data_IF_729393874766
#
_entry.id   IF_729393874766
#
_cell.length_a   1.000
_cell.length_b   1.000
_cell.length_c   1.000
_cell.angle_alpha   90.00
_cell.angle_beta   90.00
_cell.angle_gamma   90.00
#
_symmetry.space_group_name_H-M   'P 1'
#
loop_
_entity.id
_entity.type
_entity.pdbx_description
1 polymer ?
#
# COMPACT_ATOMS: atom_id res chain seq x y z
N UNK A 1 2.21 -31.32 -27.85
CA UNK A 1 0.63 -30.53 -28.11
C UNK A 1 0.51 -31.13 -29.97
N UNK A 2 -0.76 -31.21 -30.49
CA UNK A 2 -0.78 -31.74 -31.78
C UNK A 2 -1.09 -30.68 -32.32
N UNK A 3 -1.09 -30.28 -33.57
CA UNK A 3 -1.31 -28.81 -34.50
C UNK A 3 -2.13 -30.08 -35.82
N UNK A 4 -3.39 -29.67 -35.95
CA UNK A 4 -4.05 -30.48 -37.37
C UNK A 4 -4.57 -29.05 -37.97
N UNK A 5 -4.15 -29.40 -39.51
CA UNK A 5 -4.49 -28.25 -40.65
C UNK A 5 -5.54 -29.07 -41.92
N UNK A 6 -6.25 -28.40 -41.46
CA UNK A 6 -6.67 -29.09 -43.50
C UNK A 6 -7.19 -27.44 -44.09
N UNK A 7 -6.57 -27.44 -45.03
CA UNK A 7 -6.88 -26.21 -46.27
C UNK A 7 -7.91 -27.14 -47.34
N UNK A 8 -8.91 -26.73 -47.85
CA UNK A 8 -9.37 -26.75 -48.98
C UNK A 8 -8.50 -25.39 -49.98
N UNK A 9 -9.00 -25.42 -51.14
CA UNK A 9 -7.95 -25.03 -52.39
C UNK A 9 -8.56 -23.76 -52.84
N UNK A 10 -9.97 -23.31 -52.04
CA UNK A 10 -10.77 -22.30 -52.04
C UNK A 10 -10.58 -21.44 -50.94
N UNK A 11 -9.53 -20.98 -50.04
CA UNK A 11 -9.06 -19.52 -49.34
C UNK A 11 -9.88 -19.71 -48.09
N UNK A 12 -10.14 -20.98 -47.55
CA UNK A 12 -11.03 -20.95 -46.51
C UNK A 12 -10.11 -21.96 -45.71
N UNK A 13 -9.81 -21.87 -44.00
CA UNK A 13 -8.81 -22.48 -43.29
C UNK A 13 -9.43 -23.48 -42.19
N UNK A 14 -9.43 -24.35 -41.86
CA UNK A 14 -10.03 -25.06 -40.38
C UNK A 14 -8.46 -25.87 -39.94
N UNK A 15 -8.66 -25.20 -38.33
CA UNK A 15 -7.34 -25.31 -37.39
C UNK A 15 -7.98 -25.62 -36.31
N UNK A 16 -7.42 -27.18 -35.68
CA UNK A 16 -7.30 -27.16 -34.42
C UNK A 16 -6.41 -27.35 -33.68
N UNK A 17 -5.93 -26.72 -32.30
CA UNK A 17 -4.82 -26.63 -31.69
C UNK A 17 -5.06 -26.50 -30.03
N UNK A 18 -4.03 -27.77 -29.38
CA UNK A 18 -4.14 -27.98 -28.78
C UNK A 18 -2.79 -28.28 -27.38
N UNK A 19 -2.67 -27.79 -25.86
CA UNK A 19 -1.76 -28.65 -25.48
C UNK A 19 -2.18 -29.41 -24.75
N UNK A 20 -0.83 -30.23 -23.84
CA UNK A 20 -1.20 -31.20 -23.14
C UNK A 20 -1.07 -30.53 -21.55
N UNK A 21 0.00 -30.16 -21.14
CA UNK A 21 0.82 -29.16 -20.43
C UNK A 21 1.93 -27.93 -20.95
N UNK A 22 1.61 -27.03 -20.48
CA UNK A 22 2.74 -25.65 -20.73
C UNK A 22 2.80 -24.86 -19.68
N UNK A 23 4.11 -24.59 -19.33
CA UNK A 23 4.69 -23.36 -18.37
C UNK A 23 4.02 -22.09 -19.33
N UNK A 24 3.48 -21.17 -18.29
CA UNK A 24 3.10 -19.51 -18.67
C UNK A 24 4.33 -18.84 -18.92
N UNK A 25 5.29 -19.09 -17.90
CA UNK A 25 6.60 -18.59 -17.91
C UNK A 25 7.57 -18.90 -18.93
N UNK A 26 7.20 -19.60 -19.81
CA UNK A 26 7.59 -20.52 -21.54
C UNK A 26 7.34 -19.89 -22.69
N UNK A 27 6.34 -19.01 -22.72
CA UNK A 27 5.67 -17.97 -23.34
C UNK A 27 6.92 -16.82 -23.95
N UNK A 28 7.03 -16.91 -24.89
CA UNK A 28 8.32 -15.69 -25.61
C UNK A 28 7.38 -14.67 -25.17
N UNK A 29 6.05 -13.95 -25.43
CA UNK A 29 5.31 -12.66 -25.21
C UNK A 29 5.23 -12.70 -23.59
N UNK A 30 4.81 -13.52 -23.13
CA UNK A 30 4.82 -13.30 -21.40
C UNK A 30 6.26 -12.98 -20.87
N UNK A 31 6.91 -14.06 -20.95
CA UNK A 31 8.63 -13.87 -21.09
C UNK A 31 9.42 -12.25 -21.56
N UNK A 32 9.00 -11.97 -22.20
CA UNK A 32 9.23 -10.44 -22.98
C UNK A 32 8.47 -9.52 -22.18
N UNK A 33 7.31 -9.41 -22.07
CA UNK A 33 6.71 -8.18 -21.40
C UNK A 33 6.51 -8.67 -19.97
N UNK A 34 6.25 -9.72 -19.05
CA UNK A 34 6.01 -9.41 -17.18
C UNK A 34 6.86 -11.09 -17.55
N UNK A 35 8.02 -11.09 -16.22
CA UNK A 35 8.06 -12.43 -14.97
C UNK A 35 7.02 -12.36 -14.39
N UNK A 36 6.41 -11.80 -14.31
CA UNK A 36 5.71 -11.96 -12.64
C UNK A 36 4.14 -12.76 -13.05
N UNK A 37 4.08 -13.42 -14.58
CA UNK A 37 3.08 -14.85 -13.97
C UNK A 37 3.84 -16.36 -14.38
N UNK A 38 3.47 -17.10 -13.27
CA UNK A 38 3.75 -18.11 -13.50
C UNK A 38 2.72 -19.30 -13.34
N UNK A 39 2.80 -20.51 -14.01
CA UNK A 39 1.64 -21.55 -13.60
C UNK A 39 1.80 -22.89 -15.34
N UNK A 40 0.96 -23.49 -14.55
CA UNK A 40 0.61 -24.72 -15.71
C UNK A 40 -0.69 -24.45 -16.16
N UNK A 41 -0.73 -24.90 -17.53
CA UNK A 41 -1.69 -24.67 -18.54
C UNK A 41 -2.00 -25.29 -19.43
N UNK A 42 -3.24 -25.51 -19.87
CA UNK A 42 -3.60 -25.87 -21.14
C UNK A 42 -4.26 -24.77 -22.05
N UNK A 43 -4.35 -25.25 -23.32
CA UNK A 43 -5.15 -23.92 -24.18
C UNK A 43 -5.76 -25.10 -25.17
N UNK A 44 -7.11 -24.98 -25.63
CA UNK A 44 -7.34 -25.47 -26.90
C UNK A 44 -8.15 -24.18 -27.67
N UNK A 45 -7.53 -24.79 -28.97
CA UNK A 45 -8.01 -22.95 -29.78
C UNK A 45 -8.36 -23.86 -31.38
N UNK A 46 -9.58 -23.62 -31.73
CA UNK A 46 -10.01 -23.75 -32.64
C UNK A 46 -10.09 -22.48 -33.99
N UNK A 47 -10.17 -22.89 -34.99
CA UNK A 47 -10.25 -21.70 -36.08
C UNK A 47 -10.55 -21.74 -36.98
N UNK A 48 -11.36 -21.05 -37.89
CA UNK A 48 -11.90 -21.39 -39.46
C UNK A 48 -12.35 -20.71 -40.30
N UNK A 49 -12.88 -20.60 -41.61
CA UNK A 49 -13.32 -19.23 -41.78
C UNK A 49 -12.16 -18.94 -42.83
N UNK A 50 -12.37 -17.69 -43.39
CA UNK A 50 -11.61 -17.18 -44.53
C UNK A 50 -9.85 -16.43 -43.68
N UNK A 51 -9.00 -16.23 -44.19
CA UNK A 51 -8.05 -15.74 -43.16
C UNK A 51 -8.04 -14.34 -42.74
N UNK A 52 -9.09 -13.63 -44.15
CA UNK A 52 -9.17 -12.17 -43.48
C UNK A 52 -10.28 -11.99 -42.62
N UNK A 53 -11.45 -13.09 -42.03
CA UNK A 53 -12.15 -12.93 -41.28
C UNK A 53 -12.72 -14.60 -40.63
N UNK A 54 -11.62 -14.88 -39.89
CA UNK A 54 -11.63 -15.88 -39.45
C UNK A 54 -13.00 -16.26 -38.10
N UNK A 55 -13.42 -17.24 -37.99
CA UNK A 55 -13.93 -17.45 -36.88
C UNK A 55 -13.08 -18.39 -36.06
N UNK A 56 -12.91 -17.79 -34.43
CA UNK A 56 -12.19 -18.65 -33.41
C UNK A 56 -12.57 -18.80 -32.61
N UNK A 57 -12.47 -19.54 -31.56
CA UNK A 57 -12.77 -20.34 -30.33
C UNK A 57 -11.91 -20.89 -29.67
N UNK A 58 -11.93 -20.76 -28.69
CA UNK A 58 -10.52 -21.06 -27.56
C UNK A 58 -11.29 -21.07 -26.00
N UNK A 59 -10.17 -22.11 -25.48
CA UNK A 59 -10.02 -21.61 -23.71
C UNK A 59 -8.77 -22.04 -23.67
N UNK A 60 -8.29 -21.33 -22.63
CA UNK A 60 -6.90 -21.58 -21.46
C UNK A 60 -7.60 -21.73 -20.35
N UNK A 61 -7.15 -22.91 -19.91
CA UNK A 61 -7.44 -23.20 -18.10
C UNK A 61 -5.77 -23.28 -17.66
N UNK A 62 -5.68 -22.64 -16.39
CA UNK A 62 -4.05 -22.48 -15.54
C UNK A 62 -5.03 -23.17 -14.46
N UNK A 63 -4.42 -24.25 -13.77
CA UNK A 63 -4.37 -25.05 -12.68
C UNK A 63 -4.10 -24.17 -11.59
N UNK A 64 -2.79 -23.63 -12.02
CA UNK A 64 -2.16 -23.04 -10.37
C UNK A 64 -1.93 -21.19 -11.00
N UNK A 65 -2.21 -20.33 -11.26
CA UNK A 65 -1.43 -18.82 -11.55
C UNK A 65 -0.99 -18.58 -10.23
N UNK A 66 0.42 -17.97 -10.70
CA UNK A 66 0.97 -17.33 -9.54
C UNK A 66 1.38 -15.84 -10.04
N UNK A 67 1.06 -14.90 -9.44
CA UNK A 67 1.43 -13.66 -9.80
C UNK A 67 2.81 -13.08 -8.78
N UNK A 68 3.92 -13.08 -9.20
CA UNK A 68 4.99 -13.18 -8.39
C UNK A 68 5.12 -14.64 -8.04
N UNK A 69 5.40 -14.48 -6.72
CA UNK A 69 5.40 -15.52 -5.60
C UNK A 69 4.24 -16.27 -4.92
N UNK A 70 3.07 -15.18 -5.33
CA UNK A 70 1.63 -15.06 -4.59
C UNK A 70 1.06 -16.60 -5.94
N UNK A 71 0.37 -17.40 -4.62
CA UNK A 71 -0.53 -18.77 -5.28
C UNK A 71 -1.95 -17.40 -5.32
N UNK A 72 -2.19 -17.78 -6.44
CA UNK A 72 -3.94 -17.11 -7.18
C UNK A 72 -4.63 -18.14 -7.08
N UNK A 73 -4.09 -19.56 -7.30
CA UNK A 73 -5.53 -20.24 -7.18
C UNK A 73 -5.47 -20.46 -8.94
N UNK A 74 -7.19 -21.41 -9.33
CA UNK A 74 -6.74 -21.53 -11.10
C UNK A 74 -7.50 -19.88 -11.56
N UNK A 75 -7.26 -20.15 -13.23
CA UNK A 75 -7.93 -19.39 -13.79
C UNK A 75 -8.30 -20.17 -14.38
N UNK A 76 -9.17 -19.60 -15.42
CA UNK A 76 -9.64 -19.67 -16.86
C UNK A 76 -10.40 -18.43 -17.56
N UNK A 77 -9.71 -18.72 -19.34
CA UNK A 77 -9.90 -17.98 -20.06
C UNK A 77 -11.02 -18.67 -21.50
N UNK A 78 -12.06 -18.04 -21.40
CA UNK A 78 -12.29 -18.26 -23.10
C UNK A 78 -12.87 -17.11 -23.75
N UNK A 79 -11.89 -17.49 -25.43
CA UNK A 79 -12.48 -16.67 -26.47
C UNK A 79 -12.97 -16.97 -27.04
N UNK A 80 -13.93 -16.04 -28.11
CA UNK A 80 -14.57 -16.21 -29.74
C UNK A 80 -14.42 -15.03 -30.32
N UNK A 81 -13.94 -15.20 -31.37
CA UNK A 81 -14.05 -14.44 -32.54
C UNK A 81 -15.01 -14.88 -33.24
N UNK A 82 -16.29 -14.04 -33.45
CA UNK A 82 -17.48 -13.70 -34.72
C UNK A 82 -17.83 -12.11 -35.12
N UNK A 83 -17.47 -12.38 -36.56
CA UNK A 83 -17.43 -11.01 -37.11
C UNK A 83 -16.47 -10.02 -36.81
N UNK A 84 -16.68 -8.67 -36.74
CA UNK A 84 -15.80 -7.80 -35.87
C UNK A 84 -15.24 -7.75 -34.71
N UNK A 85 -15.71 -8.73 -33.79
CA UNK A 85 -15.60 -8.68 -32.85
C UNK A 85 -15.22 -9.83 -31.69
N UNK A 86 -14.01 -9.37 -31.08
CA UNK A 86 -13.29 -10.86 -30.42
C UNK A 86 -13.73 -10.67 -28.85
N UNK A 87 -14.89 -11.58 -27.99
CA UNK A 87 -15.35 -11.76 -27.09
C UNK A 87 -14.29 -12.44 -26.05
N UNK A 88 -13.63 -11.91 -25.09
CA UNK A 88 -13.35 -12.43 -23.68
C UNK A 88 -13.90 -12.78 -22.74
N UNK A 89 -14.05 -13.52 -22.04
CA UNK A 89 -14.57 -14.22 -20.82
C UNK A 89 -14.09 -14.88 -19.66
N UNK A 90 -13.59 -14.70 -18.47
CA UNK A 90 -12.66 -15.44 -17.82
C UNK A 90 -12.94 -15.11 -16.15
N UNK A 91 -12.23 -15.98 -15.41
CA UNK A 91 -12.56 -15.63 -14.00
C UNK A 91 -11.07 -16.49 -13.27
N UNK A 92 -10.71 -15.89 -12.30
CA UNK A 92 -9.38 -16.10 -11.24
C UNK A 92 -9.76 -15.14 -10.16
N UNK A 93 -9.04 -15.36 -8.82
CA UNK A 93 -8.67 -14.68 -7.65
C UNK A 93 -10.53 -14.10 -7.02
N UNK A 94 -11.17 -15.08 -7.73
CA UNK A 94 -12.91 -14.95 -7.04
C UNK A 94 -13.11 -12.74 -7.86
N UNK A 95 -12.57 -13.17 -8.99
CA UNK A 95 -12.77 -11.94 -10.10
C UNK A 95 -13.46 -12.73 -11.01
N UNK A 96 -14.60 -12.28 -11.74
CA UNK A 96 -15.15 -12.53 -13.37
C UNK A 96 -14.67 -11.36 -14.08
N UNK A 97 -14.16 -11.32 -15.22
CA UNK A 97 -13.90 -10.47 -16.26
C UNK A 97 -14.64 -10.99 -17.56
N UNK A 98 -15.26 -9.77 -18.28
CA UNK A 98 -15.73 -9.77 -19.79
C UNK A 98 -15.32 -8.68 -20.33
N UNK A 99 -15.05 -9.25 -21.46
CA UNK A 99 -14.04 -8.17 -22.74
C UNK A 99 -14.81 -8.06 -23.89
N UNK A 100 -14.88 -7.39 -24.45
CA UNK A 100 -14.95 -7.47 -26.37
C UNK A 100 -13.49 -6.53 -27.00
N UNK A 101 -13.25 -6.69 -27.90
CA UNK A 101 -12.47 -5.75 -28.72
C UNK A 101 -12.87 -5.98 -30.02
N UNK A 102 -12.91 -4.84 -30.89
CA UNK A 102 -13.05 -4.79 -31.89
C UNK A 102 -12.23 -5.02 -32.95
N UNK A 103 -12.15 -5.95 -33.64
CA UNK A 103 -11.43 -6.71 -34.82
C UNK A 103 -10.96 -5.91 -36.31
N UNK A 104 -10.24 -4.88 -35.83
CA UNK A 104 -10.19 -3.66 -36.64
C UNK A 104 -8.30 -3.50 -36.35
N UNK A 105 -7.68 -2.64 -37.06
CA UNK A 105 -6.53 -1.67 -36.72
C UNK A 105 -6.24 -1.31 -35.37
N UNK A 106 -7.04 -0.58 -34.96
CA UNK A 106 -7.21 0.26 -34.06
C UNK A 106 -7.60 -0.48 -32.36
N UNK A 107 -8.21 -1.22 -32.71
CA UNK A 107 -8.59 -2.68 -31.34
C UNK A 107 -9.23 -1.32 -30.65
N UNK A 108 -10.24 -0.44 -30.89
CA UNK A 108 -10.70 -0.42 -29.57
C UNK A 108 -11.34 -1.82 -28.35
N UNK A 109 -11.16 -1.84 -27.21
CA UNK A 109 -11.52 -2.97 -26.52
C UNK A 109 -12.30 -2.02 -24.87
N UNK A 110 -13.13 -2.63 -24.51
CA UNK A 110 -14.39 -2.63 -23.29
C UNK A 110 -14.01 -3.81 -22.38
N UNK A 111 -13.39 -3.73 -21.00
CA UNK A 111 -12.94 -5.11 -20.48
C UNK A 111 -13.75 -4.13 -18.78
N UNK A 112 -14.95 -5.43 -18.36
CA UNK A 112 -15.91 -5.17 -17.54
C UNK A 112 -15.34 -6.57 -16.41
N UNK A 113 -14.97 -5.88 -15.63
CA UNK A 113 -14.08 -7.33 -14.55
C UNK A 113 -15.00 -6.59 -12.89
N UNK A 114 -15.84 -7.75 -12.08
CA UNK A 114 -16.65 -7.88 -11.44
C UNK A 114 -15.53 -8.80 -9.90
N UNK A 115 -15.06 -8.23 -8.98
CA UNK A 115 -14.75 -8.40 -8.13
C UNK A 115 -15.41 -8.96 -6.80
N UNK A 116 -15.60 -10.41 -6.42
CA UNK A 116 -16.40 -10.74 -5.23
C UNK A 116 -15.12 -11.20 -3.91
N UNK A 117 -15.13 -10.71 -3.30
CA UNK A 117 -14.25 -10.68 -1.79
C UNK A 117 -12.95 -10.83 -2.10
N UNK A 118 -12.58 -10.46 -3.48
CA UNK A 118 -10.93 -10.69 -3.89
C UNK A 118 -10.05 -10.21 -3.46
N UNK A 119 -8.62 -11.06 -2.64
CA UNK A 119 -7.58 -10.78 -2.50
C UNK A 119 -6.57 -9.88 -2.99
N UNK A 120 -6.61 -8.74 -2.82
CA UNK A 120 -5.99 -7.97 -3.04
C UNK A 120 -4.11 -7.64 -3.20
N UNK A 121 -3.79 -8.69 -2.17
CA UNK A 121 -2.50 -8.96 -1.99
C UNK A 121 -1.18 -9.27 -3.25
N UNK A 122 -1.59 -10.20 -3.90
CA UNK A 122 -0.80 -10.25 -5.41
C UNK A 122 -0.73 -9.05 -6.13
N UNK A 123 -1.72 -7.94 -6.32
CA UNK A 123 -1.54 -6.70 -6.91
C UNK A 123 -0.20 -5.89 -5.80
N UNK A 124 -0.72 -5.63 -4.86
CA UNK A 124 0.70 -4.55 -3.99
C UNK A 124 1.94 -4.94 -4.11
N UNK A 125 1.66 -6.47 -4.02
CA UNK A 125 3.32 -7.40 -4.26
C UNK A 125 3.92 -6.58 -5.34
N UNK A 126 3.62 -6.26 -6.40
CA UNK A 126 4.02 -5.22 -7.65
C UNK A 126 4.73 -4.04 -7.34
N UNK A 127 3.72 -3.16 -6.42
CA UNK A 127 4.22 -1.73 -6.39
C UNK A 127 5.33 -1.71 -5.48
N UNK A 128 5.61 -2.37 -4.28
CA UNK A 128 5.90 -2.18 -2.74
C UNK A 128 6.53 -3.40 -2.73
N UNK A 129 7.20 -4.51 -2.06
CA UNK A 129 7.32 -5.42 -1.22
C UNK A 129 7.00 -5.34 0.12
N UNK A 130 8.08 -4.34 0.56
CA UNK A 130 8.07 -4.00 2.38
C UNK A 130 6.96 -4.25 3.32
N UNK A 131 5.60 -3.49 2.68
CA UNK A 131 4.49 -3.26 3.28
C UNK A 131 3.78 -4.55 3.06
N UNK A 132 3.88 -5.66 2.41
CA UNK A 132 2.85 -6.62 1.68
C UNK A 132 2.89 -7.69 3.13
N UNK A 133 3.91 -7.83 4.04
CA UNK A 133 3.37 -9.21 5.03
C UNK A 133 2.56 -9.43 6.25
N UNK A 134 2.28 -7.84 6.29
CA UNK A 134 1.16 -7.84 7.63
C UNK A 134 -0.60 -7.88 7.36
N UNK A 135 -0.81 -7.09 6.10
CA UNK A 135 -1.99 -6.80 5.97
C UNK A 135 -2.50 -8.00 5.05
N UNK A 136 -3.86 -8.31 5.37
CA UNK A 136 -4.92 -9.23 4.28
C UNK A 136 -6.05 -8.00 4.15
N UNK A 137 -5.64 -7.85 2.50
CA UNK A 137 -6.86 -7.41 1.91
C UNK A 137 -7.79 -7.52 1.12
N UNK A 138 -9.28 -7.66 1.21
CA UNK A 138 -10.28 -8.28 0.37
C UNK A 138 -10.71 -6.74 -0.69
N UNK A 139 -11.58 -7.22 -1.30
CA UNK A 139 -12.21 -5.89 -2.29
C UNK A 139 -13.45 -6.45 -2.66
N UNK A 140 -14.65 -6.06 -2.94
CA UNK A 140 -15.57 -6.28 -3.92
C UNK A 140 -16.21 -4.94 -4.61
N UNK A 141 -16.74 -5.37 -5.99
CA UNK A 141 -16.86 -4.30 -6.81
C UNK A 141 -16.81 -4.37 -8.35
N UNK A 142 -16.56 -3.44 -8.96
CA UNK A 142 -17.00 -3.16 -10.61
C UNK A 142 -15.43 -2.51 -10.79
N UNK A 143 -14.75 -3.03 -12.19
CA UNK A 143 -13.79 -1.87 -12.95
C UNK A 143 -14.12 -2.42 -14.36
N UNK A 144 -14.36 -1.11 -14.97
CA UNK A 144 -14.49 -0.63 -16.49
C UNK A 144 -13.26 -0.71 -16.95
N UNK A 145 -12.62 -0.84 -18.00
CA UNK A 145 -11.24 -0.72 -18.38
C UNK A 145 -11.79 -0.34 -19.71
N UNK A 146 -11.40 0.92 -20.81
CA UNK A 146 -11.77 0.95 -22.17
C UNK A 146 -10.43 2.12 -22.72
N UNK A 147 -10.45 1.28 -24.36
CA UNK A 147 -9.82 1.96 -25.12
C UNK A 147 -9.25 1.82 -25.77
N UNK A 148 -7.91 2.37 -26.94
CA UNK A 148 -7.46 1.50 -27.75
C UNK A 148 -6.25 0.40 -27.50
N UNK A 149 -5.89 -0.37 -28.25
CA UNK A 149 -5.10 -1.46 -28.40
C UNK A 149 -3.67 -1.21 -28.95
N UNK A 150 -3.98 0.02 -29.97
CA UNK A 150 -2.74 0.10 -31.12
C UNK A 150 -2.77 1.98 -29.76
N UNK A 151 -3.68 2.51 -28.71
CA UNK A 151 -2.69 3.60 -28.43
C UNK A 151 -3.32 3.50 -27.20
N UNK A 152 -2.36 3.25 -26.29
CA UNK A 152 -2.31 3.21 -24.59
C UNK A 152 -2.63 4.29 -24.07
N UNK A 153 -2.59 5.68 -24.62
CA UNK A 153 -2.64 6.78 -24.48
C UNK A 153 -4.31 6.93 -24.32
N UNK A 154 -4.86 6.24 -24.67
CA UNK A 154 -6.37 6.10 -24.85
C UNK A 154 -7.45 5.47 -24.00
N UNK A 155 -6.02 4.71 -23.11
CA UNK A 155 -6.85 3.92 -21.66
C UNK A 155 -7.56 4.71 -21.02
N UNK A 156 -8.97 4.71 -20.61
CA UNK A 156 -9.36 4.85 -19.15
C UNK A 156 -9.97 3.57 -18.78
N UNK A 157 -10.14 4.03 -17.26
CA UNK A 157 -10.43 2.98 -16.08
C UNK A 157 -11.05 4.28 -15.26
N UNK A 158 -12.53 3.19 -15.11
CA UNK A 158 -13.52 3.28 -13.80
C UNK A 158 -13.65 2.72 -12.93
N UNK A 159 -13.21 2.41 -11.31
CA UNK A 159 -13.40 1.78 -10.43
C UNK A 159 -14.21 2.08 -9.80
N UNK A 160 -15.34 1.44 -9.07
CA UNK A 160 -16.04 1.60 -7.66
C UNK A 160 -15.82 0.11 -6.97
N UNK A 161 -15.56 0.26 -6.14
CA UNK A 161 -15.72 -0.79 -4.59
C UNK A 161 -16.41 -0.47 -3.84
N UNK A 162 -17.16 -1.29 -3.86
CA UNK A 162 -18.52 -1.39 -2.88
C UNK A 162 -18.02 -1.88 -1.11
N UNK A 163 -16.64 -2.58 -1.16
CA UNK A 163 -16.58 -3.19 -0.34
C UNK A 163 -15.05 -3.77 -0.34
N UNK A 164 -14.72 -2.72 0.92
CA UNK A 164 -13.21 -2.98 0.50
C UNK A 164 -12.69 -3.31 2.12
N UNK A 165 -12.05 -4.12 2.66
CA UNK A 165 -12.10 -4.72 3.89
C UNK A 165 -10.50 -5.16 4.55
N UNK A 166 -9.71 -4.57 5.11
CA UNK A 166 -7.91 -5.06 5.40
C UNK A 166 -8.26 -5.43 7.07
N UNK A 167 -7.68 -6.29 6.80
CA UNK A 167 -7.15 -6.71 8.46
C UNK A 167 -5.54 -7.13 8.83
N UNK A 168 -5.59 -6.62 9.69
CA UNK A 168 -3.90 -6.33 10.60
C UNK A 168 -4.28 -7.22 12.10
N UNK A 169 -3.71 -8.20 12.19
CA UNK A 169 -3.70 -8.87 13.86
C UNK A 169 -5.43 -8.55 13.83
N UNK A 170 -5.92 -8.23 15.12
CA UNK A 170 -7.39 -8.38 15.36
C UNK A 170 -7.97 -6.99 14.86
N UNK A 171 -7.43 -6.02 14.23
CA UNK A 171 -7.69 -4.46 13.96
C UNK A 171 -7.89 -4.86 12.31
N UNK A 172 -9.50 -4.25 12.23
CA UNK A 172 -9.93 -3.94 11.13
C UNK A 172 -10.62 -2.84 10.40
N UNK A 173 -9.98 -2.51 8.94
CA UNK A 173 -10.60 -1.36 8.53
C UNK A 173 -11.35 -1.66 7.32
N UNK A 174 -12.32 -0.76 7.26
CA UNK A 174 -13.32 -0.99 6.26
C UNK A 174 -13.38 0.07 5.09
N UNK A 175 -14.55 0.66 4.16
CA UNK A 175 -14.38 1.89 3.44
C UNK A 175 -15.72 2.33 4.28
N UNK A 176 -16.22 3.34 4.25
CA UNK A 176 -17.19 4.40 4.38
C UNK A 176 -17.70 5.00 3.35
N UNK A 177 -18.87 4.05 2.70
CA UNK A 177 -19.07 4.61 1.22
C UNK A 177 -18.10 3.69 0.10
N UNK A 178 -19.14 3.57 -0.93
CA UNK A 178 -18.52 3.47 -2.32
C UNK A 178 -16.97 3.90 -2.46
N UNK A 179 -15.44 3.68 -3.04
CA UNK A 179 -14.31 3.65 -2.99
C UNK A 179 -14.72 4.22 -4.58
N UNK A 180 -14.51 5.36 -4.86
CA UNK A 180 -14.51 5.94 -6.31
C UNK A 180 -12.75 6.30 -6.79
N UNK A 181 -12.55 5.43 -8.14
CA UNK A 181 -11.16 6.07 -8.44
C UNK A 181 -11.15 6.10 -9.95
N UNK A 182 -10.68 7.02 -10.69
CA UNK A 182 -10.82 6.79 -11.95
C UNK A 182 -9.20 7.26 -12.89
N UNK A 183 -9.20 6.89 -13.83
CA UNK A 183 -8.03 6.99 -14.50
C UNK A 183 -8.40 7.21 -15.99
N UNK A 184 -8.11 8.48 -16.21
CA UNK A 184 -8.05 8.87 -18.09
C UNK A 184 -7.22 10.08 -18.23
N UNK A 185 -6.69 10.36 -19.46
CA UNK A 185 -6.07 11.13 -19.93
C UNK A 185 -4.36 11.25 -18.75
N UNK A 186 -3.86 10.14 -19.04
CA UNK A 186 -2.58 9.82 -17.73
C UNK A 186 -3.46 10.69 -16.19
N UNK A 187 -4.21 10.37 -15.97
CA UNK A 187 -4.26 11.30 -14.60
C UNK A 187 -5.13 10.27 -13.68
N UNK A 188 -5.14 9.75 -12.66
CA UNK A 188 -5.75 8.79 -11.51
C UNK A 188 -6.03 9.67 -10.46
N UNK A 189 -7.24 9.85 -10.71
CA UNK A 189 -8.07 10.22 -9.14
C UNK A 189 -8.09 9.68 -8.34
N UNK A 190 -8.90 9.95 -7.37
CA UNK A 190 -9.22 9.32 -5.82
C UNK A 190 -10.32 10.33 -5.89
N UNK A 191 -11.65 9.77 -5.88
CA UNK A 191 -12.81 10.78 -6.32
C UNK A 191 -13.78 10.39 -4.82
N UNK A 192 -13.30 9.39 -4.14
CA UNK A 192 -14.24 9.34 -3.05
C UNK A 192 -13.40 8.27 -2.73
N UNK A 193 -12.05 8.37 -1.09
CA UNK A 193 -12.27 7.10 -0.22
C UNK A 193 -12.30 7.24 0.97
N UNK A 194 -12.69 6.40 1.59
CA UNK A 194 -13.04 7.04 3.31
C UNK A 194 -12.88 5.16 3.64
N UNK A 195 -12.38 5.63 4.54
CA UNK A 195 -12.14 4.53 5.97
C UNK A 195 -12.69 4.56 7.26
N UNK A 196 -12.84 3.20 7.64
CA UNK A 196 -13.56 3.59 8.79
C UNK A 196 -12.93 2.37 9.59
N UNK A 197 -13.07 2.04 10.83
CA UNK A 197 -12.62 1.50 11.75
C UNK A 197 -12.62 1.71 13.23
N UNK A 198 -12.46 0.90 14.30
CA UNK A 198 -12.15 1.13 15.25
C UNK A 198 -11.40 2.53 15.63
N UNK A 199 -12.06 2.82 16.61
CA UNK A 199 -11.05 4.75 16.79
C UNK A 199 -10.58 5.24 15.19
N UNK A 200 -10.46 4.97 14.00
CA UNK A 200 -10.21 5.88 12.83
C UNK A 200 -11.56 5.74 11.80
N UNK A 201 -11.42 6.87 11.07
CA UNK A 201 -12.11 7.46 10.08
C UNK A 201 -10.87 8.26 9.44
N UNK A 202 -10.80 7.78 7.85
CA UNK A 202 -9.97 8.69 6.97
C UNK A 202 -10.30 8.55 5.92
N UNK A 203 -10.30 10.16 5.49
CA UNK A 203 -10.53 10.44 3.81
C UNK A 203 -9.25 10.58 3.15
N UNK A 204 -9.19 10.24 1.80
CA UNK A 204 -8.39 10.63 0.98
C UNK A 204 -9.02 11.06 -0.39
N UNK A 205 -8.78 11.87 -0.54
CA UNK A 205 -8.74 12.55 -2.35
C UNK A 205 -7.98 13.13 -2.96
N UNK A 206 -7.64 13.13 -4.32
CA UNK A 206 -6.49 13.68 -4.96
C UNK A 206 -6.62 13.24 -6.30
N UNK A 207 -5.39 13.40 -6.81
CA UNK A 207 -4.88 12.72 -8.21
C UNK A 207 -3.66 12.75 -8.04
N UNK A 208 -3.20 11.91 -9.36
CA UNK A 208 -1.48 11.43 -9.44
C UNK A 208 -1.78 11.45 -11.82
N UNK A 209 -0.97 12.39 -11.83
CA UNK A 209 -0.76 12.87 -13.07
C UNK A 209 0.59 12.50 -13.41
N UNK A 210 0.42 11.45 -14.93
CA UNK A 210 1.86 11.01 -15.46
C UNK A 210 2.50 10.11 -14.88
N UNK A 211 1.81 9.62 -13.52
CA UNK A 211 2.92 8.80 -12.24
C UNK A 211 3.40 9.91 -11.56
N UNK A 212 3.80 11.17 -12.24
CA UNK A 212 5.23 12.20 -11.28
C UNK A 212 4.19 13.49 -10.79
N UNK A 213 3.29 13.45 -11.13
CA UNK A 213 2.46 14.65 -10.11
C UNK A 213 1.20 14.43 -9.25
N UNK A 214 1.96 14.63 -7.55
CA UNK A 214 1.22 14.07 -7.06
C UNK A 214 0.28 15.13 -6.13
N UNK A 215 -0.90 15.22 -6.30
CA UNK A 215 -1.67 16.21 -5.45
C UNK A 215 -2.97 15.52 -4.48
N UNK A 216 -2.58 14.92 -3.22
CA UNK A 216 -3.54 14.31 -2.38
C UNK A 216 -3.64 15.25 -1.14
N UNK A 217 -5.23 15.03 -0.66
CA UNK A 217 -5.50 15.31 0.93
C UNK A 217 -5.82 14.21 1.60
N UNK A 218 -5.05 14.20 2.55
CA UNK A 218 -5.32 13.02 3.80
C UNK A 218 -5.97 13.84 4.61
N UNK A 219 -6.99 13.32 5.43
CA UNK A 219 -7.83 14.09 6.80
C UNK A 219 -8.39 12.66 7.39
N UNK A 220 -8.35 13.05 8.82
CA UNK A 220 -9.56 12.47 9.49
C UNK A 220 -8.71 12.01 10.87
N UNK A 221 -9.17 10.72 11.81
CA UNK A 221 -8.59 10.44 12.64
C UNK A 221 -8.14 8.79 12.71
N UNK A 222 -6.80 8.38 13.25
CA UNK A 222 -6.68 7.30 13.29
C UNK A 222 -6.45 6.50 14.36
N UNK A 223 -6.69 5.30 15.10
CA UNK A 223 -6.15 4.47 16.25
C UNK A 223 -4.62 4.62 16.20
N UNK A 224 -4.03 4.88 17.31
CA UNK A 224 -2.72 4.89 17.14
C UNK A 224 -1.96 3.32 17.24
N UNK A 225 -2.50 1.90 17.68
CA UNK A 225 -2.72 0.86 17.27
C UNK A 225 -1.66 0.85 15.83
N UNK A 226 -2.61 1.55 14.70
CA UNK A 226 -1.86 1.28 13.16
C UNK A 226 -0.39 1.94 13.14
N UNK A 227 0.27 2.64 14.60
CA UNK A 227 1.72 3.22 14.81
C UNK A 227 2.83 1.65 14.81
N UNK A 228 2.13 0.64 14.94
CA UNK A 228 2.96 -0.26 14.91
C UNK A 228 3.33 -1.25 13.86
N UNK A 229 2.41 -0.81 12.90
CA UNK A 229 2.41 -1.09 11.66
C UNK A 229 4.04 -0.53 10.37
N UNK A 230 3.63 0.82 11.09
CA UNK A 230 4.65 1.00 10.25
C UNK A 230 6.12 1.56 10.80
N UNK A 231 6.15 1.40 12.07
CA UNK A 231 7.35 1.55 12.89
C UNK A 231 7.86 0.58 13.41
N UNK A 232 8.77 -0.05 13.28
CA UNK A 232 8.76 -1.51 14.01
C UNK A 232 9.55 -1.12 15.02
N UNK A 233 10.13 -0.34 15.34
CA UNK A 233 10.91 0.26 17.15
C UNK A 233 9.33 0.18 17.59
N UNK A 234 8.20 0.44 17.41
CA UNK A 234 7.11 0.68 18.58
C UNK A 234 6.68 -0.95 18.91
N UNK A 235 6.60 -0.91 19.84
CA UNK A 235 5.97 -1.83 20.29
C UNK A 235 4.39 -2.39 20.87
N UNK A 236 4.19 -1.46 21.25
CA UNK A 236 2.66 -1.22 21.39
C UNK A 236 2.32 0.48 21.48
N UNK A 237 1.49 0.52 21.18
CA UNK A 237 0.28 1.75 20.59
C UNK A 237 -0.81 1.95 21.26
N UNK A 238 -1.39 3.26 21.65
CA UNK A 238 -2.67 3.12 21.71
C UNK A 238 -3.21 4.75 21.92
N UNK A 239 -4.11 5.36 21.68
CA UNK A 239 -4.52 6.73 21.42
C UNK A 239 -5.16 7.19 20.26
N UNK A 240 -5.33 7.71 19.94
CA UNK A 240 -5.64 8.84 18.87
C UNK A 240 -4.89 9.89 18.48
N UNK A 241 -4.60 9.67 16.98
CA UNK A 241 -3.84 10.61 16.12
C UNK A 241 -4.97 11.22 14.79
N UNK A 242 -4.94 12.60 14.94
CA UNK A 242 -6.03 13.89 14.00
C UNK A 242 -4.60 14.22 12.93
N UNK A 243 -5.36 13.80 11.94
CA UNK A 243 -4.29 14.44 10.74
C UNK A 243 -5.12 14.87 10.12
N UNK A 244 -4.38 16.07 8.91
CA UNK A 244 -4.91 16.76 7.82
C UNK A 244 -3.53 16.88 7.12
N UNK A 245 -3.30 16.58 5.71
CA UNK A 245 -1.76 16.37 5.41
C UNK A 245 -2.54 16.68 3.58
N UNK A 246 -2.15 17.88 3.28
CA UNK A 246 -1.71 18.03 1.65
C UNK A 246 -0.28 17.59 1.23
N UNK A 247 -0.48 16.46 0.46
CA UNK A 247 0.79 15.82 -0.47
C UNK A 247 1.11 16.65 -2.25
N UNK A 248 1.67 17.29 -2.15
CA UNK A 248 2.07 18.15 -3.74
C UNK A 248 2.79 18.24 -4.06
N UNK A 249 3.23 17.77 -5.14
CA UNK A 249 4.65 17.96 -6.53
C UNK A 249 4.90 16.73 -6.84
N UNK A 250 6.22 16.68 -7.15
CA UNK A 250 6.74 15.71 -7.99
C UNK A 250 6.79 14.45 -7.03
N UNK A 251 6.59 13.19 -7.31
CA UNK A 251 6.53 11.98 -6.65
C UNK A 251 7.78 11.62 -6.14
N UNK A 252 8.71 11.92 -6.56
CA UNK A 252 10.40 11.90 -6.47
C UNK A 252 10.67 12.25 -5.05
N UNK A 253 10.22 14.16 -5.38
CA UNK A 253 10.32 15.25 -4.44
C UNK A 253 9.28 15.88 -3.84
N UNK A 254 7.60 14.89 -3.28
CA UNK A 254 7.05 15.88 -3.22
C UNK A 254 7.16 17.20 -1.84
N UNK A 255 6.17 17.89 -2.06
CA UNK A 255 6.07 18.77 -0.63
C UNK A 255 4.66 18.23 0.09
N UNK A 256 5.02 18.01 0.98
CA UNK A 256 3.87 17.61 2.64
C UNK A 256 3.81 19.39 3.20
N UNK A 257 2.63 19.25 3.80
CA UNK A 257 2.00 20.27 4.62
C UNK A 257 0.73 19.79 5.27
N UNK A 258 0.55 20.35 6.44
CA UNK A 258 -0.39 20.30 7.18
C UNK A 258 -0.13 19.90 9.13
N UNK A 259 -0.83 19.20 9.48
CA UNK A 259 -0.98 18.99 10.88
C UNK A 259 -1.15 17.62 11.16
N UNK A 260 -0.16 17.62 12.68
CA UNK A 260 -1.12 15.91 13.32
C UNK A 260 -0.87 16.04 14.45
N UNK A 261 -1.78 15.46 15.27
CA UNK A 261 -2.17 15.33 16.73
C UNK A 261 -2.25 14.24 17.30
N UNK A 262 -1.87 14.05 18.37
CA UNK A 262 -2.58 12.77 19.28
C UNK A 262 -2.44 12.95 20.44
N UNK A 263 -4.13 12.57 20.73
CA UNK A 263 -4.56 12.54 21.99
C UNK A 263 -4.11 11.61 23.23
N UNK A 264 -4.62 11.05 24.39
CA UNK A 264 -4.24 10.37 25.12
C UNK A 264 -3.73 9.50 24.69
N UNK A 265 -2.89 9.45 24.27
CA UNK A 265 -1.42 8.13 23.53
C UNK A 265 -0.53 7.71 24.89
N UNK A 266 -0.75 6.66 24.27
CA UNK A 266 0.56 5.40 24.97
C UNK A 266 1.43 4.59 24.08
N UNK A 267 2.36 4.84 24.75
CA UNK A 267 4.10 4.56 23.51
C UNK A 267 4.49 3.62 24.07
N UNK A 268 5.30 2.65 23.57
CA UNK A 268 6.50 1.57 24.18
C UNK A 268 7.18 1.11 23.60
N UNK A 269 8.45 1.89 23.29
CA UNK A 269 9.41 1.53 22.23
C UNK A 269 10.56 0.24 22.72
N UNK A 270 11.02 -0.22 21.68
CA UNK A 270 11.94 -1.72 22.19
C UNK A 270 13.01 -1.17 22.72
N UNK A 271 13.89 -0.11 22.75
CA UNK A 271 14.77 1.19 22.51
C UNK A 271 14.88 1.60 24.32
N UNK A 272 13.44 2.37 24.46
CA UNK A 272 13.47 2.76 25.61
C UNK A 272 12.57 1.82 26.74
N UNK A 273 13.50 1.23 27.42
CA UNK A 273 12.39 0.58 28.44
C UNK A 273 11.03 1.13 29.39
N UNK A 274 10.90 1.84 29.35
CA UNK A 274 9.95 3.07 29.67
C UNK A 274 9.18 3.07 28.25
N UNK A 275 7.40 3.16 29.23
CA UNK A 275 6.34 3.65 28.94
C UNK A 275 6.24 5.20 28.60
N UNK A 276 5.63 6.02 27.44
CA UNK A 276 4.72 7.39 27.48
C UNK A 276 3.55 6.95 27.70
N UNK A 277 3.44 7.09 28.87
CA UNK A 277 1.36 7.54 29.09
C UNK A 277 0.65 9.34 28.43
N UNK A 278 -0.32 9.08 28.57
CA UNK A 278 -0.88 10.49 28.81
C UNK A 278 -0.15 11.69 27.52
N UNK A 279 -0.08 10.65 26.95
CA UNK A 279 0.81 11.61 25.48
C UNK A 279 -0.39 12.15 24.53
N UNK A 280 0.05 13.60 24.71
CA UNK A 280 -0.51 14.84 23.99
C UNK A 280 0.69 15.46 22.97
N UNK A 281 0.34 15.27 21.47
CA UNK A 281 1.48 15.76 20.95
C UNK A 281 0.49 17.16 20.13
N UNK A 282 1.43 18.16 19.36
CA UNK A 282 0.93 18.82 18.32
C UNK A 282 1.67 19.22 17.44
N UNK A 283 1.93 18.68 16.25
CA UNK A 283 3.01 18.82 15.34
C UNK A 283 2.11 19.56 13.97
N UNK A 284 2.88 20.71 13.36
CA UNK A 284 2.92 21.09 12.19
C UNK A 284 3.50 21.44 11.21
N UNK A 285 3.42 20.77 10.08
CA UNK A 285 4.52 20.44 9.03
C UNK A 285 3.99 21.84 7.54
N UNK A 286 5.13 22.47 7.08
CA UNK A 286 4.65 23.62 5.81
C UNK A 286 5.65 23.50 4.91
N UNK A 287 5.88 22.49 4.85
CA UNK A 287 6.84 21.78 3.45
C UNK A 287 8.43 22.27 3.89
N UNK A 288 8.95 22.63 4.19
CA UNK A 288 10.00 23.06 4.87
C UNK A 288 10.98 22.40 6.07
N UNK A 289 9.93 22.71 7.29
CA UNK A 289 10.16 22.30 8.79
C UNK A 289 9.00 21.52 9.08
N UNK A 290 9.57 20.52 9.94
CA UNK A 290 8.30 20.16 10.86
C UNK A 290 8.45 20.77 12.20
N UNK A 291 7.50 21.31 12.73
CA UNK A 291 7.43 22.39 13.86
C UNK A 291 6.27 21.13 15.26
N UNK A 292 7.23 21.09 16.08
CA UNK A 292 6.60 20.25 17.18
C UNK A 292 6.13 22.06 18.35
N UNK A 293 4.92 21.88 18.18
CA UNK A 293 4.48 22.84 19.11
C UNK A 293 4.38 22.40 20.35
N UNK A 294 3.83 21.57 20.84
CA UNK A 294 3.71 21.12 21.98
C UNK A 294 4.04 19.30 22.05
N UNK A 295 4.83 18.75 23.09
CA UNK A 295 4.87 17.45 23.52
C UNK A 295 4.04 17.76 24.81
N UNK A 296 3.84 16.56 25.69
CA UNK A 296 3.29 16.22 26.74
C UNK A 296 3.26 14.90 27.13
N UNK A 297 3.99 14.23 28.34
CA UNK A 297 3.48 13.08 28.88
C UNK A 297 4.05 12.37 29.94
N UNK A 298 3.21 11.57 30.31
CA UNK A 298 3.69 11.09 31.71
C UNK A 298 4.85 9.74 31.12
N UNK A 299 6.18 9.93 32.17
CA UNK A 299 7.46 9.18 31.93
C UNK A 299 7.42 9.16 33.55
N UNK A 300 8.15 7.40 33.54
CA UNK A 300 8.06 6.95 34.93
C UNK A 300 7.97 7.33 36.06
N UNK A 301 6.53 7.94 36.40
CA UNK A 301 6.00 8.49 37.58
C UNK A 301 6.08 10.27 37.18
N UNK A 302 6.61 10.95 36.42
CA UNK A 302 6.91 12.14 36.42
C UNK A 302 5.85 12.46 35.06
N UNK A 303 6.70 13.78 34.77
CA UNK A 303 6.04 14.51 33.56
C UNK A 303 7.04 14.97 32.81
N UNK A 304 6.58 14.69 31.39
CA UNK A 304 7.67 15.08 30.28
C UNK A 304 6.91 16.47 29.59
N UNK A 305 7.34 17.40 29.31
CA UNK A 305 7.20 18.40 28.19
C UNK A 305 8.42 18.79 27.38
N UNK A 306 7.98 19.59 26.34
CA UNK A 306 8.72 19.97 25.16
C UNK A 306 7.91 20.46 23.80
N UNK A 307 9.17 20.98 22.78
CA UNK A 307 8.98 21.38 21.77
C UNK A 307 10.05 21.35 21.00
N UNK A 308 10.22 22.01 19.57
CA UNK A 308 11.31 22.02 19.41
C UNK A 308 10.72 21.60 17.01
N UNK A 309 11.95 21.88 16.30
CA UNK A 309 11.81 21.64 15.11
C UNK A 309 12.66 20.98 14.67
N UNK A 310 12.42 20.63 13.53
CA UNK A 310 12.96 19.49 12.38
C UNK A 310 12.98 20.11 11.29
N UNK A 311 14.64 20.75 10.48
CA UNK A 311 14.83 21.11 8.96
C UNK A 311 14.97 20.06 7.96
N UNK A 312 13.81 19.78 7.56
CA UNK A 312 13.69 18.30 6.21
C UNK A 312 14.16 18.98 4.53
N UNK A 313 14.32 18.53 4.02
CA UNK A 313 14.97 18.93 2.74
C UNK A 313 14.64 17.19 2.05
N UNK A 314 14.06 17.19 0.74
CA UNK A 314 13.57 16.26 0.14
C UNK A 314 13.28 14.52 1.05
N UNK A 315 12.36 15.25 2.31
CA UNK A 315 12.28 14.26 3.24
C UNK A 315 13.04 13.91 4.20
N UNK A 316 14.76 14.08 4.24
CA UNK A 316 15.84 13.81 5.04
C UNK A 316 15.83 15.23 5.58
N UNK A 317 16.11 14.43 7.23
CA UNK A 317 16.64 15.34 8.25
C UNK A 317 17.51 15.99 8.13
N UNK A 318 18.12 17.48 7.95
CA UNK A 318 18.69 18.19 8.31
C UNK A 318 19.52 18.57 9.40
N UNK A 319 18.58 19.25 10.01
CA UNK A 319 19.05 19.73 11.06
C UNK A 319 17.68 19.56 11.97
N UNK A 320 18.08 19.22 13.53
CA UNK A 320 16.49 19.20 14.31
C UNK A 320 17.34 20.23 15.89
N UNK A 321 16.41 20.72 16.68
CA UNK A 321 16.56 21.31 17.81
C UNK A 321 15.23 21.62 18.60
N UNK A 322 15.37 20.56 20.02
CA UNK A 322 14.47 20.09 20.78
C UNK A 322 14.29 20.65 22.27
N UNK A 323 13.95 21.17 22.83
CA UNK A 323 14.01 21.64 24.50
C UNK A 323 12.96 20.35 24.87
N UNK A 324 13.43 20.13 25.79
CA UNK A 324 12.55 18.90 26.65
C UNK A 324 12.61 19.22 28.48
N UNK A 325 11.89 19.57 29.22
CA UNK A 325 11.66 19.45 29.87
C UNK A 325 11.22 18.49 30.70
N UNK A 326 11.91 17.60 32.22
CA UNK A 326 11.68 16.61 32.88
C UNK A 326 11.34 16.63 34.31
N UNK A 327 10.15 16.62 35.22
CA UNK A 327 9.53 16.79 36.24
C UNK A 327 9.68 15.51 37.17
N UNK A 328 10.28 15.27 38.09
CA UNK A 328 10.18 13.32 39.10
C UNK A 328 9.98 12.93 38.26
N UNK A 329 10.67 12.42 37.20
CA UNK A 329 10.07 11.22 36.69
C UNK A 329 11.77 10.26 36.81
N UNK A 330 11.14 8.77 36.79
CA UNK A 330 12.31 7.90 37.64
C UNK A 330 12.81 7.27 36.31
N UNK A 331 13.56 7.31 35.86
CA UNK A 331 14.77 6.57 34.98
C UNK A 331 15.59 5.25 35.71
N UNK A 332 15.81 4.16 34.91
CA UNK A 332 16.36 2.48 34.87
C UNK A 332 17.53 2.68 34.02
N UNK A 333 18.29 3.86 34.43
CA UNK A 333 19.21 4.01 33.12
C UNK A 333 20.62 5.02 33.99
N UNK A 334 21.87 4.28 34.00
CA UNK A 334 22.68 2.54 33.36
C UNK A 334 21.92 1.53 34.29
N UNK A 335 22.18 0.44 33.54
CA UNK A 335 21.64 -1.11 34.17
C UNK A 335 21.82 -1.05 35.67
N UNK A 336 21.08 -1.30 36.74
CA UNK A 336 20.99 -1.27 38.24
C UNK A 336 20.93 -0.12 38.93
N UNK A 337 20.89 0.85 38.05
CA UNK A 337 20.48 2.63 38.64
C UNK A 337 19.07 2.65 38.80
N UNK A 338 18.45 3.08 39.60
CA UNK A 338 17.13 4.02 39.42
C UNK A 338 17.29 5.40 40.17
N UNK A 339 16.84 6.38 39.09
CA UNK A 339 16.96 7.64 39.37
C UNK A 339 15.81 8.48 39.55
N UNK A 340 15.47 9.23 40.13
CA UNK A 340 14.47 10.39 39.98
C UNK A 340 14.85 11.41 39.52
N UNK A 341 14.71 12.02 38.26
CA UNK A 341 15.34 13.59 37.72
C UNK A 341 14.39 14.39 37.65
N UNK A 342 15.06 15.52 37.97
CA UNK A 342 14.44 16.40 37.32
C UNK A 342 15.41 17.53 36.19
N UNK A 343 14.93 18.02 35.32
CA UNK A 343 15.88 18.53 34.38
C UNK A 343 15.18 19.19 33.00
N UNK A 344 16.54 20.28 32.18
CA UNK A 344 15.86 20.88 30.91
C UNK A 344 16.84 20.27 30.49
N UNK A 345 16.69 19.69 29.02
CA UNK A 345 17.36 18.80 27.78
C UNK A 345 17.35 20.25 26.53
N UNK A 346 18.29 20.23 26.26
CA UNK A 346 18.49 20.93 24.71
C UNK A 346 19.15 19.90 23.83
N UNK A 347 17.93 18.96 22.86
CA UNK A 347 18.63 18.32 22.16
C UNK A 347 18.93 19.26 20.46
N UNK A 348 19.95 19.01 19.80
CA UNK A 348 20.18 19.87 18.69
C UNK A 348 21.54 19.35 17.98
N UNK A 349 21.28 19.45 16.29
CA UNK A 349 22.29 18.99 15.24
C UNK A 349 21.80 18.41 14.48
N UNK A 350 22.56 17.71 13.46
CA UNK A 350 22.44 17.01 11.96
C UNK A 350 22.27 15.64 12.16
N UNK A 351 21.89 15.09 11.68
CA UNK A 351 22.12 13.27 11.73
C UNK A 351 23.37 12.99 12.14
N UNK A 352 24.64 13.56 11.37
CA UNK A 352 26.19 13.37 11.76
C UNK A 352 26.40 13.64 13.15
N UNK A 353 26.01 14.69 13.66
CA UNK A 353 26.45 15.43 14.37
C UNK A 353 25.24 16.27 15.39
N UNK A 354 25.10 15.05 16.69
CA UNK A 354 24.00 15.14 17.46
C UNK A 354 25.05 15.83 19.19
N UNK A 355 24.32 17.21 19.79
CA UNK A 355 24.56 17.08 21.20
C UNK A 355 23.62 16.92 21.67
N UNK A 356 23.22 16.44 23.07
CA UNK A 356 22.28 17.28 23.85
C UNK A 356 23.23 17.34 25.58
N UNK A 357 22.70 18.21 25.77
CA UNK A 357 22.85 19.32 26.57
C UNK A 357 21.79 20.09 27.65
N UNK A 358 22.06 19.95 29.05
CA UNK A 358 21.11 19.97 29.94
C UNK A 358 21.79 20.19 31.31
N UNK A 359 21.11 20.70 32.23
CA UNK A 359 21.25 20.06 33.73
C UNK A 359 20.34 18.99 34.38
N UNK A 360 20.61 18.82 35.41
CA UNK A 360 19.93 17.58 35.73
C UNK A 360 19.63 17.25 36.97
N UNK A 361 19.08 17.11 38.11
CA UNK A 361 19.10 17.47 39.37
C UNK A 361 18.52 15.91 39.51
N UNK A 362 18.94 15.12 40.51
CA UNK A 362 19.04 13.66 41.10
C UNK A 362 18.35 13.67 42.55
N UNK A 363 16.96 13.96 42.10
CA UNK A 363 16.59 14.11 43.53
C UNK A 363 16.43 12.68 44.51
N UNK A 364 16.76 11.47 44.25
CA UNK A 364 16.91 10.07 44.66
C UNK A 364 17.50 9.90 43.88
N UNK A 365 18.69 8.46 44.22
CA UNK A 365 19.10 7.63 43.59
C UNK A 365 19.46 6.15 44.26
N UNK A 366 18.78 4.97 43.66
CA UNK A 366 19.59 3.82 44.45
C UNK A 366 19.68 2.81 43.20
N UNK A 367 21.20 2.02 43.83
CA UNK A 367 21.59 1.13 42.56
C UNK A 367 21.81 0.10 43.11
N UNK A 368 21.16 -1.31 42.62
CA UNK A 368 21.19 -2.96 42.63
C UNK A 368 21.85 -3.42 41.73
N UNK A 369 22.85 -4.14 42.15
CA UNK A 369 23.35 -5.35 41.29
C UNK A 369 23.45 -6.38 42.01
N UNK A 370 23.11 -7.41 41.38
CA UNK A 370 23.39 -8.95 42.22
C UNK A 370 24.46 -9.47 41.41
N UNK A 371 25.51 -9.81 43.19
CA UNK A 371 26.75 -10.24 42.85
C UNK A 371 26.18 -11.49 43.14
N UNK A 372 26.59 -12.46 41.75
CA UNK A 372 26.89 -13.87 41.78
C UNK A 372 28.33 -14.15 42.57
N UNK A 373 28.17 -14.14 43.67
CA UNK A 373 29.56 -15.00 44.41
C UNK A 373 29.75 -16.48 43.86
N UNK A 374 30.74 -17.04 42.95
CA UNK A 374 30.93 -18.45 42.81
C UNK A 374 31.77 -18.80 43.76
N UNK A 375 31.64 -19.62 44.90
CA UNK A 375 32.05 -19.93 45.67
C UNK A 375 32.60 -21.55 45.67
#
# INVERSE_FOLDING_TARGET
>A
GWIGFRGESRGEFMADISSEQFRLEDIDIIKKRTMLLRGTSTFKITGSGKMTDPLIKGTISISNLFIKDVDTGPAYLSLSKEDNELKINGNSLDMNFNGAIAWNRDAPFKLVSHLDDTVLHPFFSILKPAITMKVSIKASGDAVIEGMLSDPDTIQADIRLSRVNGSYSDYVIENDGEIILSYSENKLTFDSVRFKGEGTSLSIIGSLVNHRDINMFINGEADLRLLTLLTPEIKYSKGKAFIAFLISGETGHPSLQGGLAIKDGSVRSATFKQSFEDVNISVFFNGREIILESIQASVGGGKLSGSGKVGVEEFNIKEFGFILEIAGAVFRYPEGLQSRIDGTFVLQGTPESKSLKGEVIIKKAAFEKNLNIRT
#
